data_IF_742368400776
#
_entry.id   IF_742368400776
#
_cell.length_a   1.000
_cell.length_b   1.000
_cell.length_c   1.000
_cell.angle_alpha   90.00
_cell.angle_beta   90.00
_cell.angle_gamma   90.00
#
_symmetry.space_group_name_H-M   'P 1'
#
loop_
_entity.id
_entity.type
_entity.pdbx_description
1 polymer ?
#
# COMPACT_ATOMS: atom_id res chain seq x y z
N UNK A 1 -3.95 0.52 -25.12
CA UNK A 1 -3.90 0.04 -23.60
C UNK A 1 -2.78 0.28 -23.10
N UNK A 2 -2.19 1.54 -22.66
CA UNK A 2 -1.25 2.07 -21.54
C UNK A 2 -0.39 1.09 -20.44
N UNK A 3 0.68 0.36 -20.90
CA UNK A 3 1.81 -0.34 -20.47
C UNK A 3 2.20 0.41 -19.39
N UNK A 4 1.79 0.13 -18.29
CA UNK A 4 1.43 0.81 -16.68
C UNK A 4 3.21 1.01 -16.66
N UNK A 5 3.58 2.11 -16.81
CA UNK A 5 5.25 2.05 -16.50
C UNK A 5 5.80 1.24 -15.16
N UNK A 6 6.51 0.13 -16.29
CA UNK A 6 6.92 -0.98 -15.64
C UNK A 6 7.92 -0.39 -14.56
N UNK A 7 8.22 -0.57 -13.47
CA UNK A 7 9.01 -0.02 -12.18
C UNK A 7 9.72 -1.41 -12.98
N UNK A 8 10.65 -1.06 -13.31
CA UNK A 8 11.88 -1.75 -13.87
C UNK A 8 12.57 -2.39 -12.36
N UNK A 9 12.66 -3.17 -12.33
CA UNK A 9 12.88 -3.89 -10.97
C UNK A 9 12.53 -5.20 -11.25
N UNK A 10 13.60 -6.27 -11.06
CA UNK A 10 13.68 -7.41 -10.79
C UNK A 10 13.16 -7.68 -9.33
N UNK A 11 11.49 -7.51 -8.73
CA UNK A 11 11.89 -7.50 -7.34
C UNK A 11 11.12 -8.76 -7.19
N UNK A 12 11.36 -9.83 -6.43
CA UNK A 12 11.40 -10.98 -5.84
C UNK A 12 9.93 -11.06 -5.93
N UNK A 13 9.40 -12.29 -6.33
CA UNK A 13 7.83 -12.57 -5.90
C UNK A 13 7.23 -12.37 -4.35
N UNK A 14 8.24 -12.52 -3.56
CA UNK A 14 8.15 -12.63 -2.08
C UNK A 14 7.66 -11.17 -1.59
N UNK A 15 8.51 -9.96 -2.27
CA UNK A 15 8.07 -8.51 -2.43
C UNK A 15 6.86 -8.40 -3.29
N UNK A 16 6.95 -8.84 -4.77
CA UNK A 16 5.53 -8.39 -5.06
C UNK A 16 4.16 -8.92 -3.90
N UNK A 17 4.20 -10.08 -3.78
CA UNK A 17 3.30 -10.52 -2.61
C UNK A 17 3.26 -9.53 -1.54
N UNK A 18 4.10 -8.84 -0.98
CA UNK A 18 3.86 -8.61 0.25
C UNK A 18 3.38 -7.15 0.05
N UNK A 19 3.65 -6.60 -0.96
CA UNK A 19 2.90 -5.34 -1.34
C UNK A 19 1.22 -5.44 -1.65
N UNK A 20 0.83 -6.53 -1.93
CA UNK A 20 -0.34 -7.21 -2.16
C UNK A 20 -0.81 -7.22 -1.02
N UNK A 21 -0.18 -8.02 -0.28
CA UNK A 21 -0.89 -7.90 1.24
C UNK A 21 -0.94 -6.70 1.87
N UNK A 22 -0.01 -5.95 2.19
CA UNK A 22 0.00 -4.83 2.56
C UNK A 22 -1.20 -3.95 2.31
N UNK A 23 -1.32 -3.99 0.52
CA UNK A 23 -2.87 -3.39 0.35
C UNK A 23 -4.13 -3.92 0.51
N UNK A 24 -4.19 -5.14 0.90
CA UNK A 24 -4.85 -6.07 1.74
C UNK A 24 -5.78 -5.75 2.90
N UNK A 25 -4.41 -5.26 3.87
CA UNK A 25 -4.33 -5.43 5.00
C UNK A 25 -5.22 -3.65 5.28
N UNK A 26 -4.62 -3.05 4.55
CA UNK A 26 -4.80 -1.27 4.96
C UNK A 26 -6.71 -1.44 4.60
N UNK A 27 -7.20 -1.99 3.60
CA UNK A 27 -8.26 -1.91 2.66
C UNK A 27 -9.08 -2.62 3.50
N UNK A 28 -8.91 -3.97 4.46
CA UNK A 28 -9.42 -4.43 5.76
C UNK A 28 -9.60 -3.32 6.65
N UNK A 29 -8.28 -2.65 7.89
CA UNK A 29 -8.57 -2.26 8.19
C UNK A 29 -9.10 -1.18 8.34
N UNK A 30 -9.16 -0.04 7.14
CA UNK A 30 -10.42 0.62 6.56
C UNK A 30 -11.62 0.86 6.56
N UNK A 31 -12.07 -0.25 6.27
CA UNK A 31 -13.22 -1.00 6.13
C UNK A 31 -13.67 -1.14 7.63
N UNK A 32 -12.90 -1.62 8.55
CA UNK A 32 -13.05 -1.87 9.89
C UNK A 32 -13.30 -0.68 11.05
N UNK A 33 -12.63 0.27 9.76
CA UNK A 33 -12.75 1.77 10.37
C UNK A 33 -14.49 2.13 10.15
N UNK A 34 -14.96 1.65 9.34
CA UNK A 34 -16.07 2.36 8.74
C UNK A 34 -15.67 3.60 7.67
N UNK A 35 -14.29 3.35 7.71
CA UNK A 35 -14.02 4.87 6.82
C UNK A 35 -14.16 4.25 5.10
N UNK A 36 -14.84 5.65 4.43
CA UNK A 36 -14.84 5.63 2.85
C UNK A 36 -13.30 5.87 2.12
N UNK A 37 -12.72 5.80 1.04
CA UNK A 37 -11.45 5.76 0.73
C UNK A 37 -11.37 7.21 0.44
N UNK A 38 -12.08 8.21 0.35
CA UNK A 38 -12.01 9.83 0.19
C UNK A 38 -11.48 9.78 1.59
N UNK A 39 -12.26 9.62 2.88
CA UNK A 39 -11.46 10.17 3.93
C UNK A 39 -10.16 9.70 4.66
N UNK A 40 -9.87 8.32 4.01
CA UNK A 40 -8.78 7.89 4.23
C UNK A 40 -7.64 8.89 3.06
N UNK A 41 -8.11 9.21 2.13
CA UNK A 41 -6.97 9.89 1.03
C UNK A 41 -7.17 11.67 1.89
N UNK A 42 -7.94 11.87 2.10
CA UNK A 42 -7.70 13.04 3.09
C UNK A 42 -6.71 13.56 4.11
N UNK A 43 -6.87 12.19 4.76
CA UNK A 43 -6.13 12.00 6.58
C UNK A 43 -4.65 11.55 5.52
N UNK A 44 -4.90 10.98 4.44
CA UNK A 44 -2.84 10.71 3.98
C UNK A 44 -2.44 11.66 3.46
N UNK A 45 -3.23 12.61 3.21
CA UNK A 45 -3.23 13.76 2.44
C UNK A 45 -2.55 13.49 0.54
N UNK A 46 -3.39 12.91 -0.01
CA UNK A 46 -3.34 11.78 -1.31
C UNK A 46 -4.63 12.04 -2.12
N UNK A 47 -4.34 11.96 -3.73
CA UNK A 47 -5.86 11.70 -4.11
C UNK A 47 -6.52 10.25 -3.88
N UNK A 48 -7.90 10.57 -4.08
CA UNK A 48 -8.36 9.42 -3.46
C UNK A 48 -7.86 7.76 -4.36
N UNK A 49 -7.96 8.51 -5.70
CA UNK A 49 -7.15 6.74 -6.57
C UNK A 49 -6.21 6.62 -5.89
N UNK A 50 -4.95 7.62 -5.82
CA UNK A 50 -3.89 6.48 -4.71
C UNK A 50 -4.62 5.51 -3.31
N UNK A 51 -5.22 6.20 -3.25
CA UNK A 51 -5.86 5.13 -1.87
C UNK A 51 -6.34 3.44 -2.85
N UNK A 52 -6.78 3.55 -3.60
CA UNK A 52 -7.56 2.57 -4.56
C UNK A 52 -6.23 2.00 -4.88
N UNK A 53 -5.21 2.92 -5.44
CA UNK A 53 -3.94 1.90 -6.25
C UNK A 53 -3.20 1.02 -5.04
N UNK A 54 -2.70 1.79 -3.60
CA UNK A 54 -2.51 1.26 -2.25
C UNK A 54 -3.71 -0.10 -1.94
N UNK A 55 -4.93 -0.19 -1.76
CA UNK A 55 -5.72 -1.46 -1.89
C UNK A 55 -5.66 -2.09 -2.89
N UNK A 56 -5.50 -1.95 -4.13
CA UNK A 56 -5.07 -3.12 -4.93
C UNK A 56 -3.58 -3.62 -5.35
N UNK A 57 -3.09 -3.11 -4.06
CA UNK A 57 -1.51 -3.31 -3.99
C UNK A 57 -0.79 -3.30 -5.46
N UNK A 58 -0.67 -2.43 -6.05
CA UNK A 58 -0.01 -1.79 -7.09
C UNK A 58 1.25 -1.57 -6.45
N UNK A 59 2.52 -1.92 -7.16
CA UNK A 59 3.73 -2.07 -7.18
C UNK A 59 4.07 -0.53 -7.88
N UNK A 60 3.69 0.55 -8.56
CA UNK A 60 3.84 1.59 -8.86
C UNK A 60 3.69 2.65 -7.71
N UNK A 61 2.83 2.23 -6.36
CA UNK A 61 2.89 3.56 -5.37
C UNK A 61 3.60 3.52 -4.82
N UNK A 62 4.48 4.94 -4.47
CA UNK A 62 5.02 5.22 -3.84
C UNK A 62 4.95 5.13 -2.03
N UNK A 63 6.48 3.93 -1.66
CA UNK A 63 6.40 3.20 -0.92
C UNK A 63 5.79 4.11 0.75
N UNK A 64 6.61 5.31 0.62
CA UNK A 64 5.38 6.12 2.04
C UNK A 64 4.19 6.20 2.36
N UNK A 65 3.64 6.43 1.10
CA UNK A 65 2.00 6.43 1.37
C UNK A 65 1.91 4.99 1.62
N UNK A 66 2.57 3.92 1.06
CA UNK A 66 1.59 2.89 1.64
C UNK A 66 1.71 2.50 3.12
N UNK A 67 3.16 2.60 3.47
CA UNK A 67 3.10 2.50 4.77
C UNK A 67 2.53 3.66 5.81
N UNK A 68 2.19 4.95 5.69
CA UNK A 68 1.49 5.92 5.91
C UNK A 68 0.27 5.68 5.93
N UNK A 69 -0.33 4.60 4.98
CA UNK A 69 -1.73 4.23 5.25
C UNK A 69 -2.02 3.09 6.05
N UNK A 70 -0.92 2.10 6.16
CA UNK A 70 -0.86 0.86 7.09
C UNK A 70 -0.71 2.00 8.60
N UNK A 71 -0.08 2.69 8.79
CA UNK A 71 0.16 3.63 10.53
C UNK A 71 -1.00 4.45 10.40
N UNK A 72 -1.86 4.68 9.23
CA UNK A 72 -3.47 5.50 9.80
C UNK A 72 -3.90 4.88 10.70
N UNK A 73 -3.98 3.36 10.25
CA UNK A 73 -4.78 2.36 10.78
C UNK A 73 -4.33 1.72 12.33
N UNK A 74 -2.95 1.92 12.11
CA UNK A 74 -2.23 1.36 13.63
C UNK A 74 -1.72 0.06 13.23
N UNK A 75 -1.60 -0.61 11.88
CA UNK A 75 -0.32 -1.53 11.88
C UNK A 75 0.56 -0.59 11.49
N UNK A 76 1.66 -1.27 11.81
CA UNK A 76 3.04 -1.27 12.18
C UNK A 76 3.96 -2.04 11.17
N UNK A 77 5.08 -2.11 10.46
CA UNK A 77 5.61 -2.80 9.18
C UNK A 77 7.29 -2.87 10.55
N UNK A 78 7.68 -4.20 10.45
CA UNK A 78 9.34 -4.36 10.46
C UNK A 78 10.27 -4.86 9.28
N UNK A 79 11.47 -4.28 9.60
CA UNK A 79 12.63 -4.15 8.87
C UNK A 79 13.32 -5.70 9.19
N UNK A 80 13.09 -6.65 8.31
CA UNK A 80 14.35 -8.01 8.24
C UNK A 80 15.23 -7.78 8.20
N UNK A 81 15.99 -8.37 8.88
CA UNK A 81 17.48 -7.86 8.73
C UNK A 81 18.28 -9.40 7.91
N UNK A 82 19.47 -9.10 7.00
CA UNK A 82 19.71 -10.23 6.85
C UNK A 82 20.40 -11.03 7.76
N UNK A 83 20.02 -12.88 7.31
CA UNK A 83 20.93 -13.47 7.96
C UNK A 83 22.22 -13.12 8.02
N UNK A 84 22.94 -13.24 9.52
CA UNK A 84 24.26 -13.72 9.47
C UNK A 84 25.13 -14.72 8.58
#
# INVERSE_FOLDING_TARGET
MAQGKRISVDIGEDALRAIKEMGAAAKQARMAAGEGQAAAAARLGVHVQTVGRIESGEPGVAIGHVIGMLALYGIATELRRPGT
#
